data_IF_548922562864
#
_entry.id   IF_548922562864
#
_cell.length_a   1.000
_cell.length_b   1.000
_cell.length_c   1.000
_cell.angle_alpha   90.00
_cell.angle_beta   90.00
_cell.angle_gamma   90.00
#
_symmetry.space_group_name_H-M   'P 1'
#
loop_
_entity.id
_entity.type
_entity.pdbx_description
1 polymer ?
#
# COMPACT_ATOMS: atom_id res chain seq x y z
N UNK A 1 14.64 -9.33 -3.73
CA UNK A 1 13.48 -9.27 -4.34
C UNK A 1 13.95 -8.42 -5.89
N UNK A 2 14.61 -6.82 -5.33
CA UNK A 2 15.33 -6.46 -6.75
C UNK A 2 16.58 -7.55 -7.26
N UNK A 3 16.04 -8.23 -8.12
CA UNK A 3 17.02 -8.81 -8.73
C UNK A 3 16.61 -10.57 -8.84
N UNK A 4 15.01 -10.84 -8.47
CA UNK A 4 14.91 -12.26 -8.76
C UNK A 4 13.90 -12.57 -9.91
N UNK A 5 13.89 -11.65 -10.66
CA UNK A 5 12.54 -11.41 -12.08
C UNK A 5 11.09 -11.18 -11.33
N UNK A 6 11.31 -11.27 -9.89
CA UNK A 6 9.65 -10.74 -9.23
C UNK A 6 8.92 -9.95 -9.90
N UNK A 7 7.73 -10.03 -9.93
CA UNK A 7 6.72 -9.00 -10.55
C UNK A 7 5.65 -8.79 -9.51
N UNK A 8 5.54 -7.14 -9.28
CA UNK A 8 4.61 -7.16 -8.30
C UNK A 8 3.19 -7.21 -9.23
N UNK A 9 2.15 -7.95 -8.53
CA UNK A 9 1.15 -8.11 -8.44
C UNK A 9 -0.18 -6.96 -7.82
N UNK A 10 -0.22 -6.96 -6.33
CA UNK A 10 -0.82 -6.20 -5.37
C UNK A 10 -0.03 -5.54 -4.64
N UNK A 11 -0.63 -5.04 -3.91
CA UNK A 11 -0.23 -4.44 -2.61
C UNK A 11 -2.12 -4.17 -1.86
N UNK A 12 -1.94 -4.80 -0.70
CA UNK A 12 -2.95 -4.69 0.06
C UNK A 12 -2.60 -4.09 1.70
N UNK A 13 -4.07 -3.24 1.63
CA UNK A 13 -3.54 -2.67 3.15
C UNK A 13 -4.85 -3.35 4.13
N UNK A 14 -4.65 -3.77 5.31
CA UNK A 14 -5.93 -4.12 6.19
C UNK A 14 -5.88 -3.40 7.61
N UNK A 15 -6.60 -3.17 7.86
CA UNK A 15 -6.86 -2.51 9.14
C UNK A 15 -6.39 -3.82 10.49
N UNK A 16 -5.46 -3.88 11.60
CA UNK A 16 -5.12 -5.32 12.21
C UNK A 16 -4.91 -4.77 13.67
N UNK A 17 -6.09 -4.96 14.11
CA UNK A 17 -5.87 -4.09 15.91
C UNK A 17 -5.12 -2.42 15.95
N UNK A 18 -4.33 -2.28 16.19
CA UNK A 18 -4.09 -0.91 16.36
C UNK A 18 -3.07 -0.77 15.29
N UNK A 19 -3.35 -0.89 14.51
CA UNK A 19 -1.71 -0.71 12.91
C UNK A 19 -2.38 -1.27 11.46
N UNK A 20 -2.02 -1.24 10.58
CA UNK A 20 -2.16 -1.82 9.33
C UNK A 20 -1.11 -2.94 9.00
N UNK A 21 -1.93 -3.71 8.25
CA UNK A 21 -1.07 -5.09 7.74
C UNK A 21 -0.78 -4.78 5.84
N UNK A 22 0.29 -4.27 5.42
CA UNK A 22 0.12 -4.32 4.56
C UNK A 22 1.13 -5.47 3.68
N UNK A 23 0.35 -6.06 2.75
CA UNK A 23 0.62 -7.53 1.88
C UNK A 23 1.06 -6.95 0.39
N UNK A 24 2.52 -7.09 0.88
CA UNK A 24 3.27 -7.17 -1.11
C UNK A 24 3.11 -8.13 -1.78
N UNK A 25 2.10 -8.55 -2.67
CA UNK A 25 2.38 -9.89 -3.31
C UNK A 25 2.80 -10.11 -4.56
N UNK A 26 3.44 -10.71 -4.80
CA UNK A 26 4.43 -10.85 -5.98
C UNK A 26 4.48 -12.48 -6.86
N UNK A 27 4.25 -11.97 -7.67
CA UNK A 27 5.08 -13.25 -8.80
C UNK A 27 6.13 -13.44 -9.02
N UNK A 28 6.37 -14.95 -8.82
CA UNK A 28 7.69 -15.11 -8.62
C UNK A 28 7.75 -16.70 -9.56
N UNK A 29 7.51 -16.24 -10.94
CA UNK A 29 7.65 -17.86 -11.75
C UNK A 29 6.39 -18.48 -11.70
N UNK A 30 5.46 -17.70 -11.95
CA UNK A 30 3.91 -18.59 -11.99
C UNK A 30 3.58 -18.93 -10.68
N UNK A 31 4.30 -18.81 -9.57
CA UNK A 31 4.14 -18.55 -8.18
C UNK A 31 3.62 -17.20 -7.29
N UNK A 32 2.46 -17.42 -6.74
CA UNK A 32 2.35 -16.02 -5.45
C UNK A 32 2.99 -16.20 -4.56
N UNK A 33 3.96 -15.13 -3.89
CA UNK A 33 4.71 -15.04 -2.72
C UNK A 33 4.04 -13.56 -2.35
N UNK A 34 3.31 -13.77 -0.81
CA UNK A 34 3.26 -12.46 0.11
C UNK A 34 4.42 -12.41 0.66
N UNK A 35 4.34 -11.00 0.81
CA UNK A 35 5.32 -10.20 1.84
C UNK A 35 4.43 -9.62 2.97
N UNK A 36 4.39 -9.76 4.19
CA UNK A 36 3.75 -8.75 5.16
C UNK A 36 4.53 -8.30 5.75
N UNK A 37 3.89 -7.05 5.93
CA UNK A 37 4.75 -5.80 7.26
C UNK A 37 3.55 -5.26 7.68
N UNK A 38 3.72 -5.18 8.94
CA UNK A 38 2.68 -4.15 10.22
C UNK A 38 3.44 -3.69 10.39
N UNK A 39 2.57 -2.31 10.32
CA UNK A 39 2.48 -0.57 10.29
C UNK A 39 2.01 -0.05 11.61
N UNK A 40 2.85 0.58 12.70
CA UNK A 40 1.91 1.63 13.69
C UNK A 40 1.31 2.76 13.20
N UNK A 41 0.54 3.01 14.09
CA UNK A 41 -0.21 4.54 13.28
C UNK A 41 0.87 5.63 13.03
N UNK A 42 1.81 5.81 13.64
CA UNK A 42 3.29 6.49 13.54
C UNK A 42 4.41 6.42 12.76
N UNK A 43 4.37 5.17 11.98
CA UNK A 43 5.33 4.76 11.11
C UNK A 43 4.98 5.04 9.56
N UNK A 44 5.65 5.15 9.17
CA UNK A 44 5.73 5.88 7.71
C UNK A 44 6.69 5.10 7.47
N UNK A 45 6.42 4.48 5.45
CA UNK A 45 6.95 3.50 5.13
C UNK A 45 7.43 4.89 3.48
N UNK A 46 8.44 4.52 2.71
CA UNK A 46 9.05 4.79 1.02
C UNK A 46 8.07 3.90 0.55
N UNK A 47 7.56 4.55 -0.15
CA UNK A 47 7.04 4.02 -1.94
C UNK A 47 8.34 2.67 -2.59
N UNK A 48 7.50 1.82 -3.02
CA UNK A 48 8.34 1.30 -4.01
C UNK A 48 8.78 1.50 -5.42
N UNK A 49 8.02 2.55 -5.60
CA UNK A 49 7.47 2.73 -7.00
C UNK A 49 9.01 2.95 -7.74
N UNK A 50 9.78 3.10 -7.22
CA UNK A 50 11.56 3.51 -8.09
C UNK A 50 11.77 2.15 -7.80
N UNK A 51 10.88 0.88 -7.67
CA UNK A 51 11.68 -0.47 -8.38
C UNK A 51 10.43 -0.87 -8.85
N UNK A 52 9.30 -0.38 -8.64
CA UNK A 52 8.08 -1.33 -9.18
C UNK A 52 7.05 -0.19 -9.50
N UNK A 53 7.26 0.39 -10.28
CA UNK A 53 6.74 1.68 -10.76
C UNK A 53 4.88 1.56 -10.59
N UNK A 54 4.09 0.29 -11.10
CA UNK A 54 3.17 -0.14 -10.96
C UNK A 54 2.46 -0.17 -9.46
N UNK A 55 3.50 -0.06 -8.51
CA UNK A 55 3.34 0.65 -6.87
C UNK A 55 2.76 1.43 -6.64
N UNK A 56 2.88 2.53 -7.76
CA UNK A 56 2.48 4.21 -7.36
C UNK A 56 0.90 4.22 -7.29
N UNK A 57 0.03 3.52 -8.47
CA UNK A 57 -1.61 3.73 -8.32
C UNK A 57 -1.91 2.97 -6.99
N UNK A 58 -1.39 1.64 -6.60
CA UNK A 58 -1.78 0.78 -5.07
C UNK A 58 -1.58 1.49 -3.91
N UNK A 59 -0.33 2.31 -4.10
CA UNK A 59 -0.17 2.90 -2.87
C UNK A 59 -0.70 4.46 -2.74
N UNK A 60 -1.21 4.75 -3.53
CA UNK A 60 -1.70 6.22 -3.40
C UNK A 60 -3.18 5.69 -3.19
N UNK A 61 -3.72 4.83 -3.63
CA UNK A 61 -5.51 4.04 -3.60
C UNK A 61 -5.27 3.50 -1.91
N UNK A 62 -4.36 3.08 -1.36
CA UNK A 62 -3.89 3.14 0.29
C UNK A 62 -4.07 4.28 0.96
N UNK A 63 -3.30 5.30 0.25
CA UNK A 63 -3.57 7.21 0.63
C UNK A 63 -4.63 7.10 1.03
N UNK A 64 -5.27 6.63 -0.01
CA UNK A 64 -6.59 7.89 -0.06
C UNK A 64 -7.81 7.14 0.70
N UNK A 65 -7.76 5.52 0.75
CA UNK A 65 -8.54 4.53 1.00
C UNK A 65 -8.73 4.50 2.59
N UNK A 66 -7.05 4.31 3.14
CA UNK A 66 -6.97 4.15 4.45
C UNK A 66 -6.02 5.36 5.01
N UNK A 67 -5.62 6.44 4.54
CA UNK A 67 -4.94 7.93 5.14
C UNK A 67 -3.51 7.42 5.73
N UNK A 68 -3.12 6.47 5.31
CA UNK A 68 -1.55 6.22 5.37
C UNK A 68 -0.43 6.68 4.90
N UNK A 69 0.28 7.50 5.53
CA UNK A 69 2.08 8.05 5.20
C UNK A 69 2.64 7.47 4.23
N UNK A 70 2.88 7.27 3.29
CA UNK A 70 3.77 6.41 2.07
C UNK A 70 4.33 7.98 1.55
N UNK A 71 5.87 7.64 1.44
CA UNK A 71 6.80 8.58 1.23
C UNK A 71 6.68 8.34 -0.22
N UNK A 72 6.30 9.13 -1.15
CA UNK A 72 6.43 8.96 -2.59
C UNK A 72 5.29 8.82 -3.07
N UNK A 73 4.07 8.69 -2.76
CA UNK A 73 2.98 8.47 -3.03
C UNK A 73 1.96 9.18 -2.74
N UNK A 74 1.32 10.62 -3.58
CA UNK A 74 1.01 11.75 -3.57
C UNK A 74 -0.51 10.96 -3.04
N UNK A 75 -1.39 11.84 -2.21
CA UNK A 75 -2.64 11.76 -2.28
C UNK A 75 -3.82 12.11 -3.45
N UNK A 76 -5.08 11.73 -3.45
CA UNK A 76 -5.95 12.12 -4.43
C UNK A 76 -5.62 11.44 -6.02
N UNK A 77 -5.87 10.23 -5.52
CA UNK A 77 -6.01 9.42 -6.78
C UNK A 77 -7.68 8.98 -7.47
N UNK A 78 -8.22 8.61 -6.38
CA UNK A 78 -9.64 8.63 -6.49
C UNK A 78 -10.46 9.13 -5.59
N UNK A 79 -9.85 9.98 -4.57
CA UNK A 79 -10.31 10.79 -3.71
C UNK A 79 -10.50 12.18 -3.93
N UNK A 80 -11.62 13.05 -3.67
CA UNK A 80 -11.00 14.40 -3.83
C UNK A 80 -11.60 15.20 -2.48
N UNK A 81 -11.41 16.14 -2.50
CA UNK A 81 -11.19 17.37 -1.57
C UNK A 81 -12.45 17.03 -0.56
N UNK A 82 -13.51 17.23 -1.16
CA UNK A 82 -15.05 16.91 -0.19
C UNK A 82 -15.56 15.73 -0.36
N UNK A 83 -14.73 14.51 -0.41
CA UNK A 83 -14.40 13.03 -0.17
C UNK A 83 -14.58 12.65 1.66
N UNK A 84 -15.18 11.99 1.85
CA UNK A 84 -14.68 10.90 3.40
C UNK A 84 -13.03 11.09 3.37
N UNK A 85 -12.30 11.38 4.04
CA UNK A 85 -10.94 11.04 4.66
C UNK A 85 -11.28 9.65 4.94
N UNK A 86 -10.11 8.78 4.32
CA UNK A 86 -9.86 7.19 4.63
C UNK A 86 -10.75 6.14 4.77
N UNK A 87 -12.10 6.30 3.90
CA UNK A 87 -13.34 5.80 4.17
C UNK A 87 -13.27 4.08 4.06
N UNK A 88 -12.45 3.61 4.08
CA UNK A 88 -12.19 1.86 4.78
C UNK A 88 -11.49 1.75 6.20
N UNK A 89 -11.18 2.88 6.45
CA UNK A 89 -11.06 2.91 8.36
C UNK A 89 -12.70 2.52 9.18
N UNK A 90 -12.28 1.38 9.36
CA UNK A 90 -13.62 1.19 10.63
C UNK A 90 -14.26 2.22 11.36
N UNK A 91 -12.95 2.29 12.01
CA UNK A 91 -13.06 3.40 13.48
C UNK A 91 -12.41 5.04 13.15
N UNK A 92 -13.02 5.88 12.09
CA UNK A 92 -13.08 7.23 12.36
C UNK A 92 -13.91 7.85 13.05
#
# INVERSE_FOLDING_TARGET
>A
MRGSKARLAAIVAEENGDGMRLTYIYDLNGKLRDYQYFLLPHEQINSISDIYTGALNIEREIVDLFGLEINGAPPELLLVEESKHAPLRKNL
#
